data_IF_625002135004
#
_entry.id   IF_625002135004
#
_cell.length_a   1.000
_cell.length_b   1.000
_cell.length_c   1.000
_cell.angle_alpha   90.00
_cell.angle_beta   90.00
_cell.angle_gamma   90.00
#
_symmetry.space_group_name_H-M   'P 1'
#
loop_
_entity.id
_entity.type
_entity.pdbx_description
1 polymer ?
#
# COMPACT_ATOMS: atom_id res chain seq x y z
N UNK A 1 20.57 51.78 57.85
CA UNK A 1 21.29 49.91 57.61
C UNK A 1 20.03 49.39 57.04
N UNK A 2 20.44 48.96 55.48
CA UNK A 2 19.95 47.59 54.99
C UNK A 2 18.47 48.09 54.73
N UNK A 3 18.12 47.83 52.98
CA UNK A 3 17.84 47.34 52.34
C UNK A 3 17.62 45.86 52.61
N UNK A 4 16.80 45.55 52.42
CA UNK A 4 16.60 43.81 52.06
C UNK A 4 15.88 44.02 50.46
N UNK A 5 16.85 43.96 49.94
CA UNK A 5 15.92 43.41 48.21
C UNK A 5 15.49 42.06 48.18
N UNK A 6 14.72 41.67 47.39
CA UNK A 6 14.48 40.15 46.98
C UNK A 6 14.01 39.99 45.44
N UNK A 7 15.30 39.30 45.09
CA UNK A 7 15.10 39.33 43.88
C UNK A 7 14.21 37.47 43.58
N UNK A 8 13.02 37.82 43.13
CA UNK A 8 12.73 36.39 42.50
C UNK A 8 13.28 35.80 41.42
N UNK A 9 13.88 34.67 40.83
CA UNK A 9 14.49 34.23 40.29
C UNK A 9 13.37 33.58 39.43
N UNK A 10 12.86 33.96 38.30
CA UNK A 10 12.15 33.25 37.46
C UNK A 10 12.91 32.54 36.85
N UNK A 11 13.07 31.13 37.04
CA UNK A 11 13.57 30.04 35.85
C UNK A 11 12.55 29.93 35.13
N UNK A 12 12.68 30.45 33.68
CA UNK A 12 12.11 29.58 32.46
C UNK A 12 12.85 28.90 31.74
N UNK A 13 12.48 27.82 32.20
CA UNK A 13 12.84 26.53 31.81
C UNK A 13 12.18 26.50 30.58
N UNK A 14 12.98 26.90 29.47
CA UNK A 14 12.94 27.02 27.92
C UNK A 14 13.22 25.65 27.49
N UNK A 15 12.88 24.64 27.30
CA UNK A 15 13.04 22.89 27.14
C UNK A 15 12.68 23.79 25.27
N UNK A 16 13.85 24.78 25.12
CA UNK A 16 14.11 24.40 23.54
C UNK A 16 14.17 22.67 23.13
N UNK A 17 13.38 22.00 22.62
CA UNK A 17 13.68 20.72 22.34
C UNK A 17 14.02 20.68 20.53
N UNK A 18 15.50 20.86 20.04
CA UNK A 18 16.14 20.95 19.01
C UNK A 18 15.87 19.54 18.29
N UNK A 19 14.46 19.41 17.83
CA UNK A 19 14.32 18.32 16.60
C UNK A 19 15.04 18.93 15.63
N UNK A 20 16.42 18.55 15.18
CA UNK A 20 16.88 18.74 13.65
C UNK A 20 15.79 17.82 12.61
N UNK A 21 14.89 19.01 12.22
CA UNK A 21 13.94 18.77 11.35
C UNK A 21 15.04 18.27 10.34
N UNK A 22 15.44 16.63 10.35
CA UNK A 22 16.18 16.45 8.72
C UNK A 22 14.74 16.26 8.10
N UNK A 23 14.39 16.94 6.91
CA UNK A 23 13.08 17.07 6.33
C UNK A 23 13.25 15.32 5.35
N UNK A 24 12.30 14.75 5.71
CA UNK A 24 12.54 13.18 5.34
C UNK A 24 12.29 13.65 3.65
N UNK A 25 13.05 13.08 2.58
CA UNK A 25 13.20 13.22 1.34
C UNK A 25 11.51 12.82 0.81
N UNK A 26 11.36 13.96 -0.35
CA UNK A 26 10.21 13.79 -0.87
C UNK A 26 10.18 13.29 -2.29
N UNK A 27 11.47 12.58 -2.98
CA UNK A 27 11.70 11.96 -3.70
C UNK A 27 10.58 11.48 -4.25
N UNK A 28 9.58 11.22 -5.39
CA UNK A 28 8.88 10.50 -5.70
C UNK A 28 9.44 8.96 -6.03
N UNK A 29 9.08 8.03 -5.49
CA UNK A 29 8.69 6.47 -5.38
C UNK A 29 7.77 5.87 -6.18
N UNK A 30 7.67 5.17 -7.18
CA UNK A 30 6.30 4.60 -7.87
C UNK A 30 6.51 2.56 -7.11
N UNK A 31 5.76 2.77 -6.25
CA UNK A 31 5.22 1.15 -6.10
C UNK A 31 5.34 0.55 -6.89
N UNK A 32 6.16 -0.89 -7.02
CA UNK A 32 6.27 -1.99 -7.35
C UNK A 32 6.67 -3.32 -6.66
N UNK A 33 6.02 -4.54 -7.73
CA UNK A 33 6.78 -6.09 -6.60
C UNK A 33 6.91 -6.62 -7.96
N UNK A 34 8.03 -7.59 -8.07
CA UNK A 34 8.36 -8.89 -8.44
C UNK A 34 7.34 -10.03 -7.90
N UNK A 35 6.95 -10.64 -8.73
CA UNK A 35 5.88 -11.81 -8.33
C UNK A 35 6.98 -12.68 -8.65
N UNK A 36 6.69 -13.72 -7.57
CA UNK A 36 7.66 -14.67 -6.78
C UNK A 36 6.98 -15.73 -7.59
N UNK A 37 7.31 -17.14 -8.20
CA UNK A 37 7.37 -18.52 -8.08
C UNK A 37 6.42 -19.24 -6.66
N UNK A 38 5.54 -19.80 -7.32
CA UNK A 38 5.40 -21.24 -5.79
C UNK A 38 4.52 -20.48 -4.30
N UNK A 39 3.76 -19.40 -4.73
CA UNK A 39 3.04 -18.85 -3.70
C UNK A 39 4.00 -18.31 -2.88
N UNK A 40 5.40 -17.78 -3.41
CA UNK A 40 6.00 -17.09 -2.44
C UNK A 40 6.00 -15.63 -2.23
N UNK A 41 6.14 -14.84 -0.89
CA UNK A 41 5.97 -13.56 -0.95
C UNK A 41 6.54 -12.47 -2.15
N UNK A 42 6.25 -11.89 -2.93
CA UNK A 42 6.68 -10.68 -3.71
C UNK A 42 7.77 -10.02 -2.91
N UNK A 43 8.89 -9.87 -4.05
CA UNK A 43 9.99 -8.80 -3.51
C UNK A 43 9.28 -7.19 -3.89
N UNK A 44 9.15 -6.61 -3.33
CA UNK A 44 8.89 -4.79 -3.00
C UNK A 44 10.11 -3.70 -3.05
N UNK A 45 10.06 -2.91 -3.85
CA UNK A 45 11.13 -2.00 -3.53
C UNK A 45 12.51 -2.31 -2.70
N UNK A 46 12.96 -3.02 -3.29
CA UNK A 46 13.96 -3.54 -2.27
C UNK A 46 15.62 -2.89 -2.00
N UNK A 47 15.24 -1.45 -2.97
CA UNK A 47 16.45 -0.36 -2.65
C UNK A 47 16.27 0.66 -2.03
N UNK A 48 15.43 0.40 -0.84
CA UNK A 48 15.26 1.69 0.20
C UNK A 48 16.17 2.10 0.83
N UNK A 49 16.29 3.32 1.65
CA UNK A 49 17.20 3.86 2.75
C UNK A 49 16.41 3.45 4.00
N UNK A 50 15.19 3.33 4.34
CA UNK A 50 14.38 3.40 5.11
C UNK A 50 13.69 1.53 5.24
N UNK A 51 12.69 1.25 6.30
CA UNK A 51 11.74 0.23 6.02
C UNK A 51 10.34 0.76 6.23
N UNK A 52 9.23 -0.03 5.19
CA UNK A 52 8.00 0.82 5.35
C UNK A 52 7.32 0.65 7.03
N UNK A 53 7.94 0.07 7.62
CA UNK A 53 7.51 -0.26 9.34
C UNK A 53 7.48 0.71 9.93
N UNK A 54 8.73 1.36 10.00
CA UNK A 54 9.22 2.93 10.32
C UNK A 54 8.07 3.73 10.27
N UNK A 55 7.16 3.87 9.46
CA UNK A 55 5.96 4.78 8.49
C UNK A 55 5.22 4.24 8.84
N UNK A 56 4.86 2.95 9.96
CA UNK A 56 3.28 1.91 9.68
C UNK A 56 2.76 1.86 8.30
N UNK A 57 3.53 1.64 7.39
CA UNK A 57 3.70 0.94 6.01
C UNK A 57 3.75 -0.12 5.96
N UNK A 58 2.79 -1.13 4.72
CA UNK A 58 2.70 -2.49 4.76
C UNK A 58 2.50 -2.87 3.21
N UNK A 59 2.75 -3.61 2.46
CA UNK A 59 3.06 -4.42 1.53
C UNK A 59 1.80 -5.99 1.56
N UNK A 60 2.56 -6.55 2.80
CA UNK A 60 2.15 -7.90 3.33
C UNK A 60 1.29 -7.63 4.57
N UNK A 61 0.47 -8.55 5.01
CA UNK A 61 0.31 -8.91 6.06
C UNK A 61 0.81 -10.23 6.86
N UNK A 62 0.28 -10.73 7.76
CA UNK A 62 0.87 -12.17 8.27
C UNK A 62 0.99 -12.83 7.38
N UNK A 63 2.49 -13.30 6.60
CA UNK A 63 2.93 -14.30 5.56
C UNK A 63 3.37 -15.53 6.46
N UNK A 64 3.02 -15.83 7.90
CA UNK A 64 2.87 -17.16 8.55
C UNK A 64 1.87 -17.98 8.65
N UNK A 65 0.80 -17.12 8.14
CA UNK A 65 -0.69 -17.82 8.08
C UNK A 65 -1.35 -17.46 6.46
N UNK A 66 -2.06 -18.33 5.96
CA UNK A 66 -2.76 -18.72 4.91
C UNK A 66 -4.24 -17.58 4.97
N UNK A 67 -3.84 -16.50 5.15
CA UNK A 67 -4.80 -14.76 4.98
C UNK A 67 -4.26 -14.47 4.30
N UNK A 68 -5.50 -14.01 2.94
CA UNK A 68 -5.29 -13.15 2.06
C UNK A 68 -6.43 -11.64 2.60
N UNK A 69 -5.84 -10.49 1.94
CA UNK A 69 -6.77 -9.03 2.42
C UNK A 69 -7.52 -8.60 0.76
N UNK A 70 -8.39 -9.14 0.75
CA UNK A 70 -9.22 -8.41 -0.86
C UNK A 70 -9.46 -7.11 -0.53
N UNK A 71 -8.45 -6.15 -1.59
CA UNK A 71 -8.73 -4.32 -1.70
C UNK A 71 -9.05 -4.46 -3.12
N UNK A 72 -10.41 -3.12 -2.91
CA UNK A 72 -10.40 -2.35 -4.06
C UNK A 72 -10.08 -1.00 -3.94
N UNK A 73 -9.62 -0.47 -5.11
CA UNK A 73 -9.59 0.79 -5.07
C UNK A 73 -10.84 2.00 -5.62
N UNK A 74 -11.61 2.57 -5.46
CA UNK A 74 -13.12 3.30 -5.91
C UNK A 74 -12.69 4.66 -6.09
N UNK A 75 -12.18 4.85 -7.69
CA UNK A 75 -12.08 6.44 -8.03
C UNK A 75 -13.46 6.81 -8.47
N UNK A 76 -13.80 5.85 -9.37
CA UNK A 76 -15.45 6.71 -9.73
C UNK A 76 -16.04 5.08 -9.63
N UNK A 77 -18.00 5.33 -10.57
CA UNK A 77 -18.41 4.04 -10.50
C UNK A 77 -18.52 3.79 -11.49
N UNK A 78 -18.42 2.00 -12.02
CA UNK A 78 -19.01 1.57 -13.47
C UNK A 78 -19.99 1.03 -13.62
N UNK A 79 -21.03 0.87 -12.46
CA UNK A 79 -21.78 0.06 -12.68
C UNK A 79 -21.60 -1.67 -11.84
N UNK A 80 -20.72 -1.76 -11.49
CA UNK A 80 -19.81 -3.45 -10.85
C UNK A 80 -20.10 -2.89 -9.38
N UNK A 81 -19.87 -2.49 -8.57
CA UNK A 81 -19.51 -2.47 -7.23
C UNK A 81 -20.54 -3.05 -6.41
N UNK A 82 -21.35 -2.87 -6.93
CA UNK A 82 -22.76 -3.35 -6.65
C UNK A 82 -22.96 -4.85 -6.57
N UNK A 83 -22.80 -5.38 -7.44
CA UNK A 83 -22.45 -6.88 -8.14
C UNK A 83 -21.28 -7.50 -7.28
N UNK A 84 -20.50 -6.62 -7.10
CA UNK A 84 -19.09 -7.33 -6.03
C UNK A 84 -19.58 -7.15 -4.93
N UNK A 85 -20.09 -6.71 -4.31
CA UNK A 85 -21.11 -6.51 -2.75
C UNK A 85 -21.89 -7.98 -2.62
N UNK A 86 -22.69 -8.11 -3.77
CA UNK A 86 -23.14 -9.10 -3.90
C UNK A 86 -22.71 -10.17 -3.40
N UNK A 87 -21.82 -10.58 -4.65
CA UNK A 87 -20.57 -11.71 -4.56
C UNK A 87 -20.10 -12.08 -3.01
N UNK A 88 -19.36 -10.65 -2.32
CA UNK A 88 -18.90 -10.68 -1.38
C UNK A 88 -19.35 -10.94 0.22
N UNK A 89 -21.10 -10.65 -0.16
CA UNK A 89 -21.94 -11.34 0.50
C UNK A 89 -22.52 -12.91 0.86
N UNK A 90 -22.72 -13.13 -0.66
CA UNK A 90 -23.26 -14.64 -0.75
C UNK A 90 -22.09 -15.59 0.05
N UNK A 91 -20.55 -15.01 -0.39
CA UNK A 91 -19.62 -15.49 0.19
C UNK A 91 -18.89 -15.59 1.39
N UNK A 92 -19.73 -14.34 2.55
CA UNK A 92 -19.06 -14.47 3.67
C UNK A 92 -17.34 -13.59 3.65
N UNK A 93 -17.09 -13.09 2.35
CA UNK A 93 -15.67 -12.21 2.16
C UNK A 93 -15.76 -11.12 2.70
N UNK A 94 -14.80 -10.52 3.41
CA UNK A 94 -14.63 -8.92 3.91
C UNK A 94 -13.94 -8.54 2.89
N UNK A 95 -13.73 -7.23 3.03
CA UNK A 95 -12.93 -6.44 1.88
C UNK A 95 -12.88 -4.96 2.67
N UNK A 96 -11.58 -4.75 1.45
CA UNK A 96 -11.37 -2.87 2.10
C UNK A 96 -11.32 -2.01 0.95
N UNK A 97 -12.65 -1.21 0.68
CA UNK A 97 -12.54 -0.11 -0.50
C UNK A 97 -11.69 1.02 0.16
N UNK A 98 -10.89 1.04 -0.91
CA UNK A 98 -10.26 2.69 -1.07
C UNK A 98 -10.75 3.76 -1.47
N UNK A 99 -11.65 5.03 -0.87
CA UNK A 99 -12.41 5.73 -1.61
C UNK A 99 -12.22 7.05 -1.35
N UNK A 100 -12.23 7.21 -2.48
CA UNK A 100 -12.12 9.16 -2.90
C UNK A 100 -12.87 9.78 -2.56
N UNK A 101 -13.16 10.97 -2.34
CA UNK A 101 -14.48 11.90 -1.90
C UNK A 101 -15.16 11.90 -3.48
N UNK A 102 -15.12 11.94 -4.34
CA UNK A 102 -15.53 11.96 -5.41
C UNK A 102 -16.84 10.62 -5.21
N UNK A 103 -16.61 9.46 -5.54
CA UNK A 103 -16.68 8.39 -5.10
C UNK A 103 -17.76 8.17 -4.13
N UNK A 104 -17.11 8.99 -2.08
CA UNK A 104 -18.21 8.73 -1.40
C UNK A 104 -19.48 9.61 -1.93
N UNK A 105 -19.29 11.07 -2.10
CA UNK A 105 -20.31 12.02 -1.93
C UNK A 105 -21.62 11.71 -3.67
N UNK A 106 -20.81 10.71 -4.81
CA UNK A 106 -21.61 10.22 -5.50
C UNK A 106 -22.03 8.74 -5.68
N UNK A 107 -21.73 8.17 -4.94
CA UNK A 107 -22.32 6.77 -4.32
C UNK A 107 -22.84 6.67 -2.84
N UNK A 108 -23.14 7.51 -1.87
CA UNK A 108 -23.59 7.25 -0.73
C UNK A 108 -23.69 5.93 -0.35
N UNK A 109 -25.33 5.39 -1.11
CA UNK A 109 -25.95 3.90 -0.94
C UNK A 109 -24.59 2.68 -1.08
N UNK A 110 -24.03 2.70 -2.06
CA UNK A 110 -22.43 1.85 -1.87
C UNK A 110 -22.16 2.50 -1.04
N UNK A 111 -21.30 3.00 -0.52
CA UNK A 111 -20.55 3.50 0.97
C UNK A 111 -21.55 2.62 2.25
N UNK A 112 -22.35 3.03 2.42
CA UNK A 112 -23.45 2.25 3.26
C UNK A 112 -23.70 0.92 3.05
N UNK A 113 -23.85 0.30 1.81
CA UNK A 113 -23.68 -0.90 1.90
C UNK A 113 -22.52 -1.97 1.90
N UNK A 114 -21.46 -1.01 1.95
CA UNK A 114 -19.65 -1.43 2.37
C UNK A 114 -19.97 -1.79 4.22
N UNK A 115 -20.17 -0.85 4.81
CA UNK A 115 -20.75 -0.83 6.39
C UNK A 115 -21.14 -1.54 6.44
N UNK A 116 -22.86 -1.99 6.45
CA UNK A 116 -23.79 -2.55 6.72
C UNK A 116 -23.33 -4.23 6.63
N UNK A 117 -22.71 -4.75 5.74
CA UNK A 117 -22.06 -5.46 5.12
C UNK A 117 -20.65 -6.12 5.34
N UNK A 118 -20.39 -5.22 6.14
CA UNK A 118 -18.69 -5.71 7.14
C UNK A 118 -17.72 -5.68 6.87
N UNK A 119 -17.99 -4.56 5.46
CA UNK A 119 -16.80 -4.49 4.88
C UNK A 119 -15.82 -3.12 5.82
N UNK A 120 -14.40 -2.56 5.35
CA UNK A 120 -13.65 -1.43 5.62
C UNK A 120 -13.79 -0.45 4.62
N UNK A 121 -14.44 0.60 4.72
CA UNK A 121 -14.18 1.78 4.21
C UNK A 121 -13.07 2.62 4.73
N UNK A 122 -11.93 3.16 3.64
CA UNK A 122 -10.61 3.41 3.68
C UNK A 122 -9.88 4.74 2.85
N UNK A 123 -9.19 5.46 3.50
CA UNK A 123 -8.84 6.34 2.16
C UNK A 123 -7.92 6.35 1.09
N UNK A 124 -8.88 7.08 -0.10
CA UNK A 124 -7.62 7.12 -0.96
C UNK A 124 -7.47 8.59 -1.98
N UNK A 125 -7.30 9.63 -0.71
CA UNK A 125 -7.23 10.66 -1.37
C UNK A 125 -8.77 11.42 -2.11
N UNK A 126 -8.85 12.83 -1.70
CA UNK A 126 -10.15 13.72 -2.35
C UNK A 126 -10.13 13.36 -3.69
N UNK A 127 -8.52 13.74 -4.67
CA UNK A 127 -8.21 14.11 -5.89
C UNK A 127 -7.50 13.21 -6.44
N UNK A 128 -7.34 11.80 -6.04
CA UNK A 128 -6.41 11.05 -6.53
C UNK A 128 -4.84 11.42 -6.90
N UNK A 129 -4.26 12.30 -6.41
CA UNK A 129 -2.89 13.03 -6.49
C UNK A 129 -1.85 11.97 -5.96
N UNK A 130 -0.51 12.35 -6.94
CA UNK A 130 0.75 11.74 -6.27
C UNK A 130 0.91 12.64 -5.59
N UNK A 131 0.74 11.64 -4.23
CA UNK A 131 1.41 12.21 -2.99
C UNK A 131 2.78 12.75 -2.78
N UNK A 132 3.47 12.71 -3.00
CA UNK A 132 5.06 13.45 -3.00
C UNK A 132 4.88 15.10 -3.92
N UNK A 133 3.40 15.71 -4.98
CA UNK A 133 2.90 16.66 -5.09
C UNK A 133 2.37 17.08 -4.20
N UNK A 134 1.82 16.64 -3.45
CA UNK A 134 0.65 17.22 -1.84
C UNK A 134 1.89 17.54 -1.15
N UNK A 135 2.84 16.85 -0.76
CA UNK A 135 3.87 17.46 0.36
C UNK A 135 4.91 18.03 0.24
N UNK A 136 4.03 19.56 -0.49
CA UNK A 136 4.82 20.72 -0.87
C UNK A 136 4.93 21.54 0.81
N UNK A 137 3.48 21.12 1.50
CA UNK A 137 3.37 21.35 2.83
C UNK A 137 2.68 20.38 3.23
N UNK A 138 2.58 21.14 4.82
CA UNK A 138 1.43 20.04 5.46
C UNK A 138 -0.05 20.71 5.26
N UNK A 139 -0.54 21.41 5.27
CA UNK A 139 -2.00 22.04 4.86
C UNK A 139 -2.31 21.52 3.76
N UNK A 140 -1.37 21.70 2.56
CA UNK A 140 -2.05 21.00 1.15
C UNK A 140 -2.11 19.31 1.52
N UNK A 141 -0.97 18.48 2.21
CA UNK A 141 -1.04 17.57 2.18
C UNK A 141 -2.47 16.44 2.98
N UNK A 142 -2.49 17.64 4.27
CA UNK A 142 -4.02 17.16 5.01
C UNK A 142 -4.99 17.63 4.57
N UNK A 143 -5.20 18.15 3.51
CA UNK A 143 -6.38 18.40 2.81
C UNK A 143 -6.99 17.58 2.03
N UNK A 144 -6.18 16.73 1.29
CA UNK A 144 -5.83 15.50 0.18
C UNK A 144 -6.65 14.41 1.45
N UNK A 145 -5.86 14.25 2.67
CA UNK A 145 -6.82 13.06 3.45
C UNK A 145 -8.27 13.95 4.26
N UNK A 146 -8.12 14.55 4.65
CA UNK A 146 -9.15 14.75 5.56
C UNK A 146 -10.56 15.42 5.17
N UNK A 147 -10.47 15.75 3.84
CA UNK A 147 -11.54 15.92 2.84
C UNK A 147 -12.64 15.00 2.46
N UNK A 148 -11.59 13.88 2.62
CA UNK A 148 -12.12 12.19 2.79
C UNK A 148 -12.64 11.96 4.03
N UNK A 149 -12.11 12.23 4.89
CA UNK A 149 -12.85 11.99 6.27
C UNK A 149 -14.34 12.78 6.66
N UNK A 150 -13.71 13.97 6.11
CA UNK A 150 -15.15 14.76 6.41
C UNK A 150 -16.49 14.10 5.14
N UNK A 151 -16.18 13.61 4.29
CA UNK A 151 -17.16 13.33 3.71
C UNK A 151 -17.79 12.09 3.76
N UNK A 152 -16.67 11.25 4.28
CA UNK A 152 -17.43 10.04 4.90
C UNK A 152 -18.31 10.69 6.03
N UNK A 153 -17.71 11.31 6.96
CA UNK A 153 -18.47 11.23 8.56
C UNK A 153 -19.59 12.42 7.49
N UNK A 154 -20.02 13.13 6.99
CA UNK A 154 -21.33 13.65 6.47
C UNK A 154 -22.01 12.35 5.86
N UNK A 155 -21.74 11.25 5.24
CA UNK A 155 -22.40 10.41 4.94
C UNK A 155 -23.03 9.43 6.19
N UNK A 156 -21.98 8.83 6.31
CA UNK A 156 -22.25 7.68 7.82
C UNK A 156 -22.13 8.06 9.08
N UNK A 157 -22.13 9.97 9.53
CA UNK A 157 -22.14 9.50 10.71
C UNK A 157 -20.67 8.81 11.30
N UNK A 158 -20.23 8.49 10.62
CA UNK A 158 -18.88 7.96 11.48
C UNK A 158 -17.40 8.32 11.10
N UNK A 159 -16.42 7.96 11.51
CA UNK A 159 -15.11 8.34 11.52
C UNK A 159 -14.98 7.16 10.69
N UNK A 160 -13.84 7.85 9.34
CA UNK A 160 -13.32 6.47 8.68
C UNK A 160 -12.01 5.28 9.58
N UNK A 161 -12.34 4.42 8.52
CA UNK A 161 -11.11 3.70 9.12
C UNK A 161 -9.86 4.28 8.43
N UNK A 162 -8.73 4.30 9.70
CA UNK A 162 -7.82 5.41 9.43
C UNK A 162 -6.25 4.02 8.22
N UNK A 163 -7.02 3.65 7.51
CA UNK A 163 -5.93 2.53 5.85
C UNK A 163 -6.11 3.91 5.44
N UNK A 164 -4.95 4.32 4.42
CA UNK A 164 -4.74 4.30 3.47
C UNK A 164 -4.17 4.21 2.41
N UNK A 165 -4.06 4.57 1.15
CA UNK A 165 -3.34 3.62 -0.14
C UNK A 165 -3.21 5.08 -0.78
N UNK A 166 -1.74 5.27 -1.09
CA UNK A 166 -1.30 6.42 -2.16
C UNK A 166 -1.57 5.98 -3.40
N UNK A 167 -2.68 7.07 -3.59
CA UNK A 167 -2.95 6.99 -5.95
C UNK A 167 -1.92 6.30 -6.47
N UNK A 168 -1.99 5.78 -7.41
CA UNK A 168 -1.00 5.32 -7.89
C UNK A 168 0.26 4.27 -7.83
N UNK A 169 0.33 4.00 -6.53
CA UNK A 169 1.26 3.91 -5.77
C UNK A 169 2.58 4.72 -6.17
N UNK A 170 2.62 6.17 -6.20
CA UNK A 170 3.34 7.05 -5.71
C UNK A 170 3.14 7.65 -4.56
N UNK A 171 4.57 7.54 -3.93
CA UNK A 171 4.83 8.02 -2.71
C UNK A 171 6.30 8.07 -2.25
N UNK A 172 6.87 9.47 -1.08
CA UNK A 172 8.11 9.69 -0.69
C UNK A 172 7.85 9.17 0.61
N UNK A 173 9.39 9.11 1.49
CA UNK A 173 9.79 9.43 2.62
C UNK A 173 8.83 10.35 3.37
N UNK A 174 8.90 11.61 2.89
CA UNK A 174 7.80 12.52 3.63
C UNK A 174 6.56 12.40 3.38
N UNK A 175 5.95 12.05 2.48
CA UNK A 175 4.73 11.74 2.50
C UNK A 175 4.17 10.11 3.16
N UNK A 176 5.17 8.95 3.45
CA UNK A 176 4.65 8.03 4.50
C UNK A 176 4.86 8.81 5.70
N UNK A 177 5.82 9.67 6.25
CA UNK A 177 5.67 10.16 7.75
C UNK A 177 4.74 11.21 7.64
N UNK A 178 4.25 11.81 7.00
CA UNK A 178 2.65 12.80 6.81
C UNK A 178 1.69 11.86 7.08
N UNK A 179 1.62 10.86 6.45
CA UNK A 179 0.72 10.06 6.42
C UNK A 179 0.66 9.24 8.21
N UNK A 180 1.65 8.48 8.71
CA UNK A 180 1.61 8.47 9.69
C UNK A 180 1.58 9.58 11.02
N UNK A 181 1.66 10.59 10.74
CA UNK A 181 2.07 11.91 11.70
C UNK A 181 0.51 11.92 11.83
N UNK A 182 -0.48 11.70 11.12
CA UNK A 182 -2.25 11.56 10.73
C UNK A 182 -3.11 10.57 11.58
N UNK A 183 -2.08 9.16 11.91
CA UNK A 183 -2.62 8.18 12.20
C UNK A 183 -2.69 7.59 11.84
N UNK A 184 -2.50 7.31 10.38
CA UNK A 184 -3.42 6.63 9.61
C UNK A 184 -1.99 5.34 9.14
N UNK A 185 -2.82 4.50 8.64
CA UNK A 185 -1.47 2.77 8.36
C UNK A 185 -2.25 2.99 6.96
N UNK A 186 -0.64 2.98 6.18
CA UNK A 186 -0.27 3.01 4.42
C UNK A 186 -0.43 1.55 4.18
N UNK A 187 -1.27 1.69 2.99
CA UNK A 187 -1.29 -0.20 2.45
C UNK A 187 -1.09 0.03 1.63
N UNK A 188 0.12 -0.64 0.72
CA UNK A 188 0.31 -0.85 -0.46
C UNK A 188 -0.49 -1.91 -1.10
N UNK A 189 0.01 -2.76 -1.90
CA UNK A 189 -0.51 -4.12 -2.25
C UNK A 189 1.01 -5.31 -2.81
N UNK A 190 1.17 -6.46 -2.28
CA UNK A 190 1.78 -7.59 -2.39
C UNK A 190 1.30 -8.24 -3.66
N UNK A 191 -0.12 -8.12 -4.90
CA UNK A 191 -0.98 -8.64 -5.87
C UNK A 191 -1.74 -7.17 -6.35
N UNK A 192 -1.36 -7.65 -7.86
CA UNK A 192 -2.17 -6.35 -8.75
C UNK A 192 -1.99 -6.88 -10.36
N UNK A 193 -3.11 -6.11 -10.62
CA UNK A 193 -2.86 -6.54 -12.13
C UNK A 193 -3.51 -5.65 -12.88
N UNK A 194 -3.33 -5.52 -14.25
CA UNK A 194 -4.09 -4.15 -14.89
C UNK A 194 -5.80 -4.71 -15.06
N UNK A 195 -6.47 -4.45 -14.10
CA UNK A 195 -8.08 -4.53 -14.34
C UNK A 195 -9.09 -3.43 -14.55
N UNK A 196 -7.39 -2.41 -13.65
CA UNK A 196 -8.52 -0.91 -14.19
C UNK A 196 -8.83 -0.23 -15.49
N UNK A 197 -8.29 -0.65 -16.84
CA UNK A 197 -8.18 0.04 -17.91
C UNK A 197 -9.73 -0.50 -18.78
N UNK A 198 -10.70 0.13 -18.12
CA UNK A 198 -12.22 -0.12 -18.46
C UNK A 198 -12.22 -0.39 -20.80
N UNK A 199 -11.27 0.06 -21.29
CA UNK A 199 -11.70 -0.11 -22.77
C UNK A 199 -10.52 -1.59 -23.12
N UNK A 200 -9.58 -1.80 -21.60
CA UNK A 200 -8.83 -3.18 -22.08
C UNK A 200 -9.10 -3.94 -21.33
N UNK A 201 -10.43 -4.61 -20.84
CA UNK A 201 -10.37 -5.93 -19.99
C UNK A 201 -9.83 -6.83 -20.41
N UNK A 202 -9.11 -7.69 -19.04
CA UNK A 202 -8.45 -8.75 -19.41
C UNK A 202 -9.40 -9.59 -19.61
N UNK A 203 -8.76 -11.02 -19.99
CA UNK A 203 -9.78 -12.11 -20.32
C UNK A 203 -9.96 -12.74 -19.02
N UNK A 204 -11.38 -13.27 -18.75
CA UNK A 204 -11.58 -14.10 -17.78
C UNK A 204 -10.67 -14.63 -17.07
N UNK A 205 -10.60 -15.96 -18.22
CA UNK A 205 -9.79 -17.18 -17.65
C UNK A 205 -8.22 -16.86 -17.31
N UNK A 206 -7.79 -15.96 -17.94
CA UNK A 206 -6.23 -15.07 -17.96
C UNK A 206 -6.26 -14.68 -16.21
N UNK A 207 -7.08 -13.93 -16.18
CA UNK A 207 -7.49 -13.00 -15.25
C UNK A 207 -7.16 -14.04 -13.82
N UNK A 208 -8.26 -14.90 -14.17
CA UNK A 208 -8.62 -15.87 -13.03
C UNK A 208 -7.30 -16.55 -12.83
N UNK A 209 -6.56 -17.31 -13.59
CA UNK A 209 -4.90 -17.86 -13.38
C UNK A 209 -4.56 -16.87 -12.72
N UNK A 210 -4.37 -16.13 -13.30
CA UNK A 210 -2.97 -14.91 -12.74
C UNK A 210 -3.01 -14.75 -11.21
N UNK A 211 -4.33 -14.28 -11.05
CA UNK A 211 -4.52 -14.07 -9.43
C UNK A 211 -4.47 -15.43 -8.87
N UNK A 212 -4.77 -16.93 -8.86
CA UNK A 212 -4.86 -17.79 -8.17
C UNK A 212 -3.22 -18.70 -8.10
N UNK A 213 -2.71 -18.46 -9.39
CA UNK A 213 -1.52 -18.74 -9.63
C UNK A 213 -0.16 -17.73 -8.60
N UNK A 214 -0.73 -16.54 -7.86
CA UNK A 214 0.38 -15.40 -7.03
C UNK A 214 -0.45 -15.14 -6.19
N UNK A 215 -1.38 -16.13 -5.67
CA UNK A 215 -1.65 -16.14 -3.85
C UNK A 215 -0.73 -16.57 -3.00
N UNK A 216 -0.32 -15.88 -2.15
CA UNK A 216 0.12 -16.44 -1.03
C UNK A 216 0.20 -15.64 0.44
N UNK A 217 0.83 -16.35 0.86
CA UNK A 217 0.38 -15.94 2.70
C UNK A 217 0.19 -14.56 3.24
N UNK A 218 -0.49 -13.73 3.46
CA UNK A 218 -0.73 -12.34 3.95
C UNK A 218 -0.79 -11.82 3.13
N UNK A 219 -1.17 -11.73 1.83
CA UNK A 219 -1.11 -11.07 0.79
C UNK A 219 -2.34 -10.12 0.68
N UNK A 220 -1.81 -8.98 0.15
CA UNK A 220 -2.97 -8.18 0.16
C UNK A 220 -3.04 -7.47 -1.50
N UNK A 221 -3.93 -8.13 -2.13
CA UNK A 221 -4.65 -8.30 -3.20
C UNK A 221 -5.33 -6.78 -3.18
N UNK A 222 -4.71 -6.09 -4.61
CA UNK A 222 -5.18 -5.20 -5.44
C UNK A 222 -6.04 -5.56 -6.19
N UNK A 223 -7.65 -5.05 -6.37
CA UNK A 223 -8.40 -4.94 -7.35
C UNK A 223 -9.30 -3.70 -8.17
N UNK A 224 -10.07 -3.65 -8.82
CA UNK A 224 -10.52 -2.48 -9.08
C UNK A 224 -12.23 -2.57 -9.40
N UNK A 225 -13.19 -1.96 -8.49
CA UNK A 225 -14.76 -2.51 -9.16
C UNK A 225 -15.16 -1.51 -10.12
N UNK A 226 -14.19 -0.73 -11.06
CA UNK A 226 -14.50 -0.63 -12.65
C UNK A 226 -14.51 -1.48 -13.68
N UNK A 227 -13.75 -2.71 -13.06
CA UNK A 227 -13.81 -3.64 -14.21
C UNK A 227 -14.61 -4.86 -14.06
N UNK A 228 -15.32 -5.53 -15.31
CA UNK A 228 -16.49 -6.22 -15.80
C UNK A 228 -15.59 -7.47 -15.46
N UNK A 229 -14.39 -7.78 -15.50
CA UNK A 229 -13.87 -9.01 -15.80
C UNK A 229 -13.84 -9.25 -14.31
N UNK A 230 -13.51 -8.46 -13.64
CA UNK A 230 -13.37 -8.90 -11.79
C UNK A 230 -14.54 -9.31 -11.47
N UNK A 231 -15.98 -8.46 -11.72
CA UNK A 231 -16.77 -9.01 -11.30
C UNK A 231 -17.56 -10.38 -11.86
N UNK A 232 -17.10 -10.71 -13.00
CA UNK A 232 -17.44 -12.01 -13.41
C UNK A 232 -16.62 -13.24 -12.98
N UNK A 233 -15.22 -13.34 -12.61
CA UNK A 233 -14.39 -13.98 -11.64
C UNK A 233 -14.34 -13.87 -9.91
N UNK A 234 -14.82 -13.02 -9.65
CA UNK A 234 -14.53 -13.01 -8.32
C UNK A 234 -14.79 -13.95 -7.34
N UNK A 235 -16.16 -14.58 -7.70
CA UNK A 235 -16.75 -15.55 -6.47
C UNK A 235 -16.34 -16.88 -6.98
N UNK A 236 -15.72 -17.11 -8.26
CA UNK A 236 -14.41 -17.89 -8.43
C UNK A 236 -13.17 -17.93 -7.63
N UNK A 237 -12.40 -16.77 -8.15
CA UNK A 237 -11.18 -16.72 -6.93
C UNK A 237 -11.25 -17.07 -5.55
N UNK A 238 -12.40 -16.53 -4.71
CA UNK A 238 -13.07 -16.72 -3.59
C UNK A 238 -12.79 -18.19 -3.31
N UNK A 239 -13.54 -19.01 -3.95
CA UNK A 239 -13.55 -20.43 -4.04
C UNK A 239 -12.43 -20.81 -4.07
N UNK A 240 -11.56 -20.60 -5.32
CA UNK A 240 -10.40 -21.08 -5.56
C UNK A 240 -9.11 -20.68 -4.18
N UNK A 241 -8.98 -19.84 -4.23
CA UNK A 241 -8.51 -19.41 -3.04
C UNK A 241 -8.75 -20.43 -1.21
N UNK A 242 -9.80 -20.46 -1.27
CA UNK A 242 -10.61 -21.30 -0.18
C UNK A 242 -10.14 -22.54 -0.07
N UNK A 243 -10.13 -23.26 -1.33
CA UNK A 243 -9.75 -24.14 -2.05
C UNK A 243 -8.16 -24.84 -1.50
N UNK A 244 -7.83 -23.28 -1.78
CA UNK A 244 -6.03 -23.71 -1.58
C UNK A 244 -5.56 -23.60 -0.14
N UNK A 245 -6.70 -23.65 0.85
CA UNK A 245 -6.41 -23.56 2.47
C UNK A 245 -6.53 -22.18 3.06
N UNK A 246 -6.54 -20.97 1.94
CA UNK A 246 -6.76 -19.24 2.38
C UNK A 246 -7.88 -19.26 3.17
N UNK A 247 -7.80 -18.08 3.99
CA UNK A 247 -9.17 -17.19 4.61
C UNK A 247 -8.55 -16.03 4.46
N UNK A 248 -10.03 -14.77 4.02
CA UNK A 248 -10.08 -13.54 3.49
C UNK A 248 -10.18 -13.01 4.71
N UNK A 249 -9.79 -11.90 5.10
CA UNK A 249 -9.65 -11.10 6.60
C UNK A 249 -9.53 -9.95 5.97
N UNK A 250 -10.17 -8.50 7.36
CA UNK A 250 -10.03 -7.45 7.59
C UNK A 250 -8.38 -7.25 8.09
N UNK A 251 -7.99 -6.23 7.58
CA UNK A 251 -6.49 -5.78 7.92
C UNK A 251 -6.76 -5.30 9.67
N UNK A 252 -5.78 -5.50 10.54
CA UNK A 252 -5.65 -5.41 11.76
C UNK A 252 -5.54 -4.34 12.07
N UNK A 253 -6.16 -3.63 13.13
CA UNK A 253 -6.48 -2.42 13.36
C UNK A 253 -5.48 -1.75 14.74
N UNK A 254 -5.55 -2.64 15.25
CA UNK A 254 -4.49 -3.09 16.79
C UNK A 254 -3.16 -3.43 16.60
N UNK A 255 -1.87 -3.25 17.31
CA UNK A 255 -0.44 -3.39 17.04
C UNK A 255 -0.54 -4.91 17.69
N UNK A 256 -1.62 -6.08 16.64
CA UNK A 256 -0.55 -7.58 17.03
C UNK A 256 0.92 -7.47 16.13
N UNK A 257 2.10 -8.19 16.27
CA UNK A 257 3.03 -8.42 15.79
C UNK A 257 2.68 -9.01 14.54
N UNK A 258 2.59 -8.36 13.27
CA UNK A 258 2.64 -8.90 11.64
C UNK A 258 3.87 -9.32 12.17
N UNK A 259 4.03 -10.56 12.02
CA UNK A 259 4.94 -11.30 12.07
C UNK A 259 5.72 -11.02 10.18
N UNK A 260 6.70 -10.24 9.71
CA UNK A 260 7.21 -9.83 8.80
C UNK A 260 8.81 -10.69 8.57
N UNK A 261 9.21 -11.14 7.70
CA UNK A 261 9.82 -12.26 7.91
C UNK A 261 11.38 -11.18 8.08
N UNK A 262 12.54 -11.94 8.90
CA UNK A 262 13.53 -11.01 8.71
C UNK A 262 15.15 -11.54 7.89
N UNK A 263 14.57 -12.07 6.49
CA UNK A 263 15.73 -12.59 6.06
C UNK A 263 15.82 -11.71 4.85
N UNK A 264 16.55 -10.78 5.13
CA UNK A 264 17.60 -10.28 4.10
C UNK A 264 18.83 -9.80 4.44
N UNK A 265 19.74 -10.56 4.78
CA UNK A 265 21.05 -10.42 5.36
C UNK A 265 21.56 -11.56 5.81
N UNK A 266 22.46 -12.08 4.75
CA UNK A 266 23.57 -12.72 5.07
C UNK A 266 24.43 -12.42 3.37
N UNK A 267 25.24 -11.68 3.25
CA UNK A 267 26.45 -11.65 2.77
C UNK A 267 27.50 -12.18 3.50
N UNK A 268 27.61 -13.20 4.26
CA UNK A 268 29.01 -13.77 4.74
C UNK A 268 30.53 -13.24 3.82
N UNK A 269 30.89 -12.50 4.20
CA UNK A 269 32.54 -12.31 4.09
C UNK A 269 33.33 -13.10 5.36
N UNK A 270 33.49 -14.18 3.74
CA UNK A 270 35.11 -15.02 4.45
C UNK A 270 36.27 -15.14 3.54
N UNK A 271 37.29 -14.96 3.71
CA UNK A 271 38.48 -14.69 3.16
C UNK A 271 39.23 -15.97 3.01
N UNK A 272 39.81 -16.27 2.00
CA UNK A 272 40.98 -17.20 1.77
C UNK A 272 41.82 -16.78 0.92
N UNK A 273 43.00 -16.37 0.78
CA UNK A 273 44.24 -16.43 -0.33
C UNK A 273 44.58 -17.76 -0.62
N UNK A 274 45.42 -18.32 -1.62
CA UNK A 274 45.88 -17.48 -3.43
C UNK A 274 46.48 -18.83 -3.46
N UNK A 275 47.25 -19.18 -4.90
CA UNK A 275 47.67 -18.21 -5.74
C UNK A 275 47.64 -18.31 -7.10
N UNK A 276 47.51 -17.10 -8.19
CA UNK A 276 48.33 -16.59 -9.51
C UNK A 276 48.70 -18.70 -9.98
N UNK A 277 48.21 -18.40 -11.34
CA UNK A 277 48.71 -18.81 -12.61
C UNK A 277 48.45 -17.26 -13.83
N UNK A 278 49.34 -16.77 -14.25
CA UNK A 278 49.14 -15.67 -14.84
C UNK A 278 48.96 -16.44 -16.81
N UNK A 279 48.47 -16.23 -17.52
CA UNK A 279 48.10 -16.13 -18.47
C UNK A 279 47.59 -14.91 -19.57
N UNK A 280 48.45 -13.75 -20.22
CA UNK A 280 47.95 -13.19 -21.03
C UNK A 280 47.27 -13.10 -22.08
N UNK A 281 45.98 -12.21 -22.12
CA UNK A 281 46.04 -11.68 -23.54
C UNK A 281 45.51 -10.25 -23.36
N UNK A 282 45.64 -9.36 -24.82
CA UNK A 282 44.92 -7.96 -24.30
C UNK A 282 43.41 -8.12 -25.01
N UNK A 283 42.93 -6.69 -24.69
CA UNK A 283 41.97 -5.98 -25.87
C UNK A 283 40.30 -5.82 -25.30
N UNK A 284 39.81 -4.65 -25.23
CA UNK A 284 38.85 -4.01 -25.48
C UNK A 284 37.57 -4.11 -24.63
N UNK A 285 37.94 -2.77 -24.25
CA UNK A 285 36.39 -2.44 -23.17
C UNK A 285 35.09 -2.51 -24.08
N UNK A 286 33.99 -2.44 -23.51
CA UNK A 286 32.53 -2.41 -23.89
C UNK A 286 32.07 -3.40 -23.21
N UNK A 287 31.02 -3.83 -22.51
CA UNK A 287 29.91 -4.18 -22.44
C UNK A 287 29.43 -3.51 -20.71
N UNK A 288 28.76 -2.97 -20.49
CA UNK A 288 27.72 -2.43 -19.39
C UNK A 288 26.56 -2.46 -20.57
N UNK A 289 26.14 -3.82 -20.76
CA UNK A 289 24.51 -4.03 -21.28
C UNK A 289 23.86 -5.55 -21.27
N UNK A 290 22.95 -5.87 -21.02
CA UNK A 290 21.75 -7.10 -21.14
C UNK A 290 21.65 -7.83 -19.99
N UNK A 291 20.56 -7.23 -19.14
CA UNK A 291 19.64 -7.97 -18.23
C UNK A 291 18.13 -7.11 -18.69
N UNK A 292 17.82 -7.04 -20.11
CA UNK A 292 16.85 -6.31 -20.30
C UNK A 292 15.63 -7.34 -20.10
N UNK A 293 15.74 -8.55 -19.85
CA UNK A 293 14.56 -9.18 -19.47
C UNK A 293 14.44 -9.47 -18.17
N UNK A 294 14.37 -8.60 -17.18
CA UNK A 294 13.98 -8.31 -15.68
C UNK A 294 12.72 -7.92 -15.31
N UNK A 295 11.87 -6.38 -16.09
CA UNK A 295 11.43 -6.08 -16.37
C UNK A 295 9.74 -6.21 -16.65
N UNK A 296 9.61 -7.53 -17.19
CA UNK A 296 8.29 -8.15 -17.56
C UNK A 296 7.30 -8.21 -16.45
N UNK A 297 8.25 -8.65 -15.32
CA UNK A 297 7.29 -8.82 -13.92
C UNK A 297 6.99 -7.56 -12.90
N UNK A 298 7.55 -6.56 -13.52
CA UNK A 298 7.53 -5.35 -12.46
C UNK A 298 5.78 -4.48 -13.14
N UNK A 299 5.18 -4.61 -12.21
CA UNK A 299 3.56 -4.07 -12.30
C UNK A 299 3.78 -2.60 -11.75
N UNK A 300 3.22 -1.62 -12.62
CA UNK A 300 3.18 -0.44 -11.85
C UNK A 300 1.75 -0.03 -12.14
N UNK A 301 0.97 0.46 -11.13
CA UNK A 301 -0.79 0.03 -11.54
C UNK A 301 -0.46 1.69 -11.84
N UNK A 302 -1.24 2.66 -13.00
CA UNK A 302 -1.43 3.63 -13.77
C UNK A 302 -3.03 3.93 -12.75
N UNK A 303 -3.33 4.93 -12.78
CA UNK A 303 -4.54 5.21 -12.52
C UNK A 303 -5.97 4.88 -13.42
N UNK A 304 -6.89 4.42 -12.57
CA UNK A 304 -8.14 4.77 -13.12
C UNK A 304 -8.89 5.70 -12.64
N UNK A 305 -8.83 7.02 -13.71
CA UNK A 305 -9.48 8.13 -13.41
C UNK A 305 -10.44 7.88 -15.04
#
# INVERSE_FOLDING_TARGET
MNKKVIYGIIVVCLVISNFAIYASDNTKIDWWIVREKDHATPRANDKLSYKYEDYDAYYTGNTNEKVLYLTFDEGYENGYTAKILDVLKVNETPAIFFVTSPYITTNPDLIARMEAEGHMVANHTKNHPSMPNCATTPDVFNKEIKDVEEKYKEVTGKDITKLFRPPMGHYSQLSLELTKQLGYKTLFWSFAYADFDTKKQPEPEKAKKLISDNLHNGAIILLHAVSKTNTEILEDIIKDARAQGYTFKLWPMENKEIALDPQSNQVTTESSDSPLEEKTNEQSTEKADKDLNKWSDVIIIQPAL
#
